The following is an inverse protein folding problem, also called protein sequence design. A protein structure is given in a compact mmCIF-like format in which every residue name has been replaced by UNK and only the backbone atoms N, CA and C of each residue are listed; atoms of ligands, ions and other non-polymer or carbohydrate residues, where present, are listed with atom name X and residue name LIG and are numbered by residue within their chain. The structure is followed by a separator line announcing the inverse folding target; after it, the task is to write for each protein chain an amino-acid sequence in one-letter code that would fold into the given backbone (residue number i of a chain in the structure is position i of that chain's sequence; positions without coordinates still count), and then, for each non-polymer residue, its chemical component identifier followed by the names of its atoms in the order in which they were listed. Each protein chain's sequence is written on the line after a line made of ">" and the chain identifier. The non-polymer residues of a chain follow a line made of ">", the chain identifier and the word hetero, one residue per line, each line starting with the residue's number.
data_IF_977572134926
#
_entry.id   IF_977572134926
#
_cell.length_a   1.000
_cell.length_b   1.000
_cell.length_c   1.000
_cell.angle_alpha   90.00
_cell.angle_beta   90.00
_cell.angle_gamma   90.00
#
_symmetry.space_group_name_H-M   'P 1'
#
loop_
_entity.id
_entity.type
_entity.pdbx_description
1 polymer ?
#
# COMPACT_ATOMS: atom_id res chain seq x y z
N UNK A 1 4.22 49.14 -1.29
CA UNK A 1 5.32 47.79 -1.73
C UNK A 1 5.05 46.91 -0.56
N UNK A 2 3.83 45.92 -1.44
CA UNK A 2 3.51 44.59 -0.29
C UNK A 2 5.15 44.15 0.16
N UNK A 3 5.15 43.92 1.07
CA UNK A 3 6.41 43.15 1.90
C UNK A 3 6.20 41.88 1.39
N UNK A 4 6.96 41.70 0.78
CA UNK A 4 7.54 40.00 0.30
C UNK A 4 8.10 39.15 1.59
N UNK A 5 6.75 38.41 2.17
CA UNK A 5 7.03 37.50 2.80
C UNK A 5 8.14 36.41 2.68
N UNK A 6 8.90 36.22 2.97
CA UNK A 6 9.70 34.86 2.29
C UNK A 6 9.48 33.74 3.41
N UNK A 7 8.94 32.68 3.06
CA UNK A 7 8.36 31.52 3.59
C UNK A 7 9.65 30.51 3.30
N UNK A 8 10.51 30.67 4.39
CA UNK A 8 11.69 29.36 4.45
C UNK A 8 11.19 27.70 4.41
N UNK A 9 11.44 26.96 4.02
CA UNK A 9 10.89 25.51 4.09
C UNK A 9 11.95 24.62 3.94
N UNK A 10 11.69 23.77 5.35
CA UNK A 10 13.09 22.88 5.19
C UNK A 10 13.27 21.65 4.27
N UNK A 11 14.43 20.77 4.45
CA UNK A 11 14.65 19.52 3.69
C UNK A 11 13.77 18.65 3.77
N UNK A 12 12.85 18.37 4.71
CA UNK A 12 12.04 17.66 5.15
C UNK A 12 10.42 17.66 4.04
N UNK A 13 9.48 16.54 4.17
CA UNK A 13 8.19 16.85 3.68
C UNK A 13 7.46 17.93 4.12
N UNK A 14 6.91 19.00 3.76
CA UNK A 14 6.31 19.87 3.87
C UNK A 14 4.28 19.35 4.48
N UNK A 15 4.51 19.04 6.13
CA UNK A 15 3.01 18.74 6.07
C UNK A 15 1.79 19.93 6.71
N UNK A 16 2.43 20.78 7.21
CA UNK A 16 1.30 21.30 7.74
C UNK A 16 1.35 22.91 7.06
N UNK A 17 0.35 24.03 7.11
CA UNK A 17 0.47 25.14 6.52
C UNK A 17 -0.28 25.75 5.26
N UNK A 18 -0.05 27.21 4.48
CA UNK A 18 -0.85 27.52 3.31
C UNK A 18 -0.43 26.68 2.53
N UNK A 19 -0.10 25.45 1.97
CA UNK A 19 0.64 24.95 1.13
C UNK A 19 1.51 25.65 -0.34
N UNK A 20 2.67 25.66 0.30
CA UNK A 20 3.32 26.62 -0.71
C UNK A 20 4.41 26.10 -1.84
N UNK A 21 3.31 24.79 -1.95
CA UNK A 21 4.11 23.81 -3.30
C UNK A 21 2.81 24.09 -4.20
N UNK A 22 1.68 24.54 -3.60
CA UNK A 22 -0.06 24.76 -4.02
C UNK A 22 -0.27 23.12 -4.97
N UNK A 23 -0.15 22.21 -4.06
CA UNK A 23 -0.34 20.88 -4.52
C UNK A 23 -2.27 20.59 -3.83
N UNK A 24 -2.49 21.24 -3.42
CA UNK A 24 -3.89 21.02 -3.12
C UNK A 24 -4.79 20.90 -3.93
N UNK A 25 -4.91 21.38 -5.21
CA UNK A 25 -5.32 21.64 -6.59
C UNK A 25 -5.57 20.08 -6.89
N UNK A 26 -3.99 19.46 -6.86
CA UNK A 26 -3.70 18.22 -7.43
C UNK A 26 -4.41 17.06 -6.54
N UNK A 27 -4.19 16.83 -5.29
CA UNK A 27 -4.03 16.25 -4.54
C UNK A 27 -6.13 16.12 -4.16
N UNK A 28 -6.56 17.52 -4.70
CA UNK A 28 -7.97 17.54 -4.92
C UNK A 28 -8.64 16.77 -5.98
N UNK A 29 -7.93 17.08 -7.03
CA UNK A 29 -7.80 16.10 -8.58
C UNK A 29 -8.41 14.62 -7.80
N UNK A 30 -6.83 14.21 -7.29
CA UNK A 30 -6.91 12.63 -7.20
C UNK A 30 -7.68 11.97 -6.03
N UNK A 31 -7.94 12.60 -5.31
CA UNK A 31 -9.30 12.51 -4.39
C UNK A 31 -10.55 12.56 -4.87
N UNK A 32 -11.07 13.24 -6.27
CA UNK A 32 -11.70 12.92 -7.03
C UNK A 32 -12.07 11.87 -7.92
N UNK A 33 -11.01 11.32 -8.16
CA UNK A 33 -10.42 10.18 -9.15
C UNK A 33 -11.27 9.17 -8.05
N UNK A 34 -10.50 9.05 -6.82
CA UNK A 34 -10.40 8.39 -6.51
C UNK A 34 -12.21 7.61 -5.52
N UNK A 35 -12.51 8.86 -5.53
CA UNK A 35 -14.12 8.68 -4.95
C UNK A 35 -14.66 8.00 -6.07
N UNK A 36 -13.98 8.14 -7.40
CA UNK A 36 -15.37 7.32 -8.65
C UNK A 36 -14.48 6.02 -9.11
N UNK A 37 -13.47 5.94 -8.41
CA UNK A 37 -12.40 4.30 -8.77
C UNK A 37 -12.66 3.03 -8.13
N UNK A 38 -13.58 3.08 -6.88
CA UNK A 38 -14.68 2.32 -6.66
C UNK A 38 -15.34 1.24 -7.25
N UNK A 39 -15.57 1.12 -8.48
CA UNK A 39 -15.37 0.09 -9.26
C UNK A 39 -14.38 -0.39 -10.17
N UNK A 40 -13.25 0.39 -10.12
CA UNK A 40 -12.38 -0.22 -10.82
C UNK A 40 -11.01 -0.53 -9.71
N UNK A 41 -11.01 -0.86 -9.01
CA UNK A 41 -10.50 -1.07 -7.61
C UNK A 41 -9.79 -2.62 -8.17
N UNK A 42 -8.99 -3.15 -7.91
CA UNK A 42 -7.94 -2.26 -7.36
C UNK A 42 -7.02 -1.18 -8.40
N UNK A 43 -6.53 -0.24 -7.69
CA UNK A 43 -5.59 0.78 -8.24
C UNK A 43 -4.33 1.21 -8.04
N UNK A 44 -3.58 1.36 -8.93
CA UNK A 44 -2.00 2.05 -8.35
C UNK A 44 -1.94 3.60 -9.31
N UNK A 45 -1.45 4.64 -8.62
CA UNK A 45 -1.31 5.74 -8.75
C UNK A 45 0.10 6.14 -8.41
N UNK A 46 1.04 6.09 -9.26
CA UNK A 46 2.47 6.69 -9.33
C UNK A 46 2.51 8.17 -9.14
N UNK A 47 3.07 8.50 -8.15
CA UNK A 47 3.69 9.73 -8.56
C UNK A 47 4.95 9.75 -8.70
N UNK A 48 5.38 10.26 -9.96
CA UNK A 48 6.54 10.31 -10.76
C UNK A 48 7.50 11.63 -10.51
N UNK A 49 8.59 11.78 -9.54
CA UNK A 49 9.09 13.00 -9.96
C UNK A 49 10.49 12.93 -9.33
N UNK A 50 11.09 13.65 -9.58
CA UNK A 50 12.75 13.90 -9.66
C UNK A 50 12.68 13.70 -7.85
N UNK A 51 14.24 13.92 -7.42
CA UNK A 51 13.90 13.91 -6.04
C UNK A 51 14.08 15.56 -5.78
N UNK A 52 13.27 15.76 -4.36
CA UNK A 52 13.53 17.24 -4.02
C UNK A 52 12.19 17.97 -4.57
N UNK A 53 11.57 17.44 -5.56
CA UNK A 53 10.15 17.71 -6.53
C UNK A 53 8.94 17.66 -5.72
N UNK A 54 8.69 17.38 -4.07
CA UNK A 54 8.10 17.35 -3.15
C UNK A 54 6.58 16.13 -3.36
N UNK A 55 7.04 15.02 -4.03
CA UNK A 55 6.80 13.62 -3.71
C UNK A 55 5.94 13.53 -2.16
N UNK A 56 6.61 13.84 -1.37
CA UNK A 56 6.60 13.13 0.11
C UNK A 56 5.40 14.20 0.80
N UNK A 57 5.26 15.07 0.03
CA UNK A 57 4.57 16.37 0.65
C UNK A 57 3.36 16.38 0.01
N UNK A 58 3.10 16.00 -1.56
CA UNK A 58 2.12 15.69 -2.02
C UNK A 58 1.35 14.70 -1.46
N UNK A 59 1.94 13.19 -1.41
CA UNK A 59 1.46 12.33 -0.90
C UNK A 59 0.87 12.41 0.39
N UNK A 60 1.59 12.76 1.84
CA UNK A 60 0.96 13.51 2.72
C UNK A 60 -0.53 14.56 2.74
N UNK A 61 -0.51 15.19 1.68
CA UNK A 61 -1.29 16.36 1.40
C UNK A 61 -2.43 15.67 1.19
N UNK A 62 -2.54 14.94 -0.16
CA UNK A 62 -3.44 13.70 -0.22
C UNK A 62 -3.76 13.06 0.46
N UNK A 63 -3.19 12.31 1.52
CA UNK A 63 -3.11 11.40 2.40
C UNK A 63 -4.38 12.16 3.90
N UNK A 64 -3.82 13.35 4.04
CA UNK A 64 -4.89 14.57 4.75
C UNK A 64 -6.07 13.90 4.57
N UNK A 65 -6.48 14.77 3.09
CA UNK A 65 -7.59 14.90 2.47
C UNK A 65 -8.31 13.63 2.59
N UNK A 66 -7.77 12.53 2.41
CA UNK A 66 -8.72 11.18 2.27
C UNK A 66 -8.92 10.88 3.86
N UNK A 67 -8.18 11.17 4.39
CA UNK A 67 -8.97 11.08 5.85
C UNK A 67 -9.54 12.09 6.54
N UNK A 68 -10.14 13.45 5.92
CA UNK A 68 -11.16 14.08 6.09
C UNK A 68 -12.86 12.79 5.89
N UNK A 69 -12.66 11.94 4.90
CA UNK A 69 -13.34 10.61 4.90
C UNK A 69 -13.29 9.58 5.01
N UNK A 70 -13.08 9.10 6.52
CA UNK A 70 -12.60 8.07 7.12
C UNK A 70 -13.86 7.16 7.07
N UNK A 71 -15.14 7.24 6.44
CA UNK A 71 -15.94 6.43 6.04
C UNK A 71 -15.54 6.05 4.48
N UNK A 72 -15.15 6.40 4.04
CA UNK A 72 -14.86 6.46 2.42
C UNK A 72 -13.17 5.55 2.65
N UNK A 73 -12.31 6.43 3.02
CA UNK A 73 -11.25 5.50 2.72
C UNK A 73 -10.28 5.63 4.17
N UNK A 74 -9.59 4.47 4.25
CA UNK A 74 -8.74 3.83 5.04
C UNK A 74 -7.32 4.15 4.82
N UNK A 75 -6.70 5.26 5.12
CA UNK A 75 -5.30 5.77 4.52
C UNK A 75 -3.80 4.76 5.68
N UNK A 76 -3.04 4.51 4.81
CA UNK A 76 -2.08 3.37 5.45
C UNK A 76 -0.57 4.29 4.69
N UNK A 77 0.41 4.20 6.26
CA UNK A 77 1.77 4.41 5.41
C UNK A 77 2.63 3.92 5.26
N UNK A 78 3.58 3.44 4.65
CA UNK A 78 4.56 2.58 4.88
C UNK A 78 6.26 3.39 3.77
N UNK A 79 6.81 3.86 4.83
CA UNK A 79 8.22 3.35 4.02
C UNK A 79 8.95 2.60 3.69
N UNK A 80 8.91 2.47 2.53
CA UNK A 80 9.65 1.28 1.50
C UNK A 80 11.01 1.27 2.27
N UNK A 81 12.12 2.36 2.52
CA UNK A 81 13.57 2.57 3.17
C UNK A 81 13.54 1.68 4.49
N UNK A 82 12.08 2.02 5.42
CA UNK A 82 12.76 1.82 6.41
C UNK A 82 12.81 0.11 7.18
N UNK A 83 12.37 -0.98 5.82
CA UNK A 83 12.19 -1.95 5.78
C UNK A 83 13.20 -2.86 4.83
N UNK A 84 14.20 -1.78 4.03
CA UNK A 84 15.23 -2.33 2.92
C UNK A 84 15.37 -3.45 2.95
N UNK A 85 15.89 -4.34 2.25
CA UNK A 85 16.34 -5.90 2.25
C UNK A 85 14.97 -7.12 2.66
N UNK A 86 15.26 -8.18 3.04
CA UNK A 86 14.20 -9.46 2.87
C UNK A 86 13.01 -9.01 3.87
N UNK A 87 13.03 -7.73 4.32
CA UNK A 87 12.00 -7.68 5.55
C UNK A 87 10.50 -7.08 5.02
N UNK A 88 11.16 -6.08 3.50
CA UNK A 88 10.17 -5.58 2.66
C UNK A 88 8.52 -6.02 2.30
N UNK A 89 8.55 -6.70 1.81
CA UNK A 89 7.33 -7.67 1.66
C UNK A 89 6.54 -7.80 2.53
N UNK A 90 7.24 -8.30 3.82
CA UNK A 90 7.08 -8.75 5.21
C UNK A 90 6.09 -7.27 5.82
N UNK A 91 7.14 -6.35 6.18
CA UNK A 91 6.94 -4.96 6.35
C UNK A 91 5.60 -4.17 5.72
N UNK A 92 5.26 -4.60 4.17
CA UNK A 92 3.69 -4.26 3.72
C UNK A 92 2.59 -5.45 3.84
N UNK A 93 3.09 -6.32 4.02
CA UNK A 93 2.14 -7.29 4.40
C UNK A 93 1.36 -6.63 5.48
N UNK A 94 2.19 -6.90 6.54
CA UNK A 94 1.95 -6.40 8.02
C UNK A 94 1.41 -5.24 8.25
N UNK A 95 1.77 -4.14 7.80
CA UNK A 95 1.30 -2.97 7.21
C UNK A 95 -0.19 -2.76 7.04
N UNK A 96 -0.48 -3.71 5.30
CA UNK A 96 -1.88 -3.97 4.95
C UNK A 96 -2.72 -4.50 5.89
N UNK A 97 -2.25 -6.20 6.39
CA UNK A 97 -3.34 -6.65 7.47
C UNK A 97 -3.82 -5.97 9.03
N UNK A 98 -2.61 -5.05 9.15
CA UNK A 98 -3.45 -4.67 10.34
C UNK A 98 -4.00 -3.64 10.43
N UNK A 99 -4.72 -3.06 9.50
CA UNK A 99 -5.64 -1.94 8.74
C UNK A 99 -7.03 -2.24 8.51
N UNK A 100 -6.90 -4.09 8.41
CA UNK A 100 -8.08 -4.91 8.46
C UNK A 100 -9.04 -5.25 9.48
N UNK A 101 -10.20 -4.99 9.88
CA UNK A 101 -11.01 -5.28 10.60
C UNK A 101 -10.95 -7.01 11.15
N UNK A 102 -10.06 -7.22 12.58
CA UNK A 102 -9.42 -8.62 13.40
C UNK A 102 -10.92 -9.26 13.05
N UNK A 103 -11.88 -8.94 13.65
CA UNK A 103 -12.74 -10.04 13.19
C UNK A 103 -13.07 -11.03 11.77
N UNK A 104 -12.87 -9.78 10.87
CA UNK A 104 -12.72 -10.33 9.05
C UNK A 104 -11.34 -11.38 9.02
N UNK A 105 -10.87 -10.69 9.22
CA UNK A 105 -9.16 -11.59 9.31
C UNK A 105 -8.99 -13.27 10.24
N UNK A 106 -10.26 -12.83 10.90
CA UNK A 106 -10.20 -14.08 12.34
C UNK A 106 -11.17 -14.84 11.46
N UNK A 107 -11.92 -14.54 10.81
CA UNK A 107 -13.00 -15.43 10.04
C UNK A 107 -12.89 -15.86 8.62
N UNK A 108 -11.73 -15.38 8.45
CA UNK A 108 -11.32 -15.61 7.32
C UNK A 108 -10.02 -16.78 7.29
N UNK A 109 -9.54 -16.80 8.38
CA UNK A 109 -8.53 -17.98 8.54
C UNK A 109 -9.36 -19.23 9.39
N UNK A 110 -10.20 -18.79 9.46
CA UNK A 110 -11.08 -19.93 10.19
C UNK A 110 -11.91 -20.69 9.07
N UNK A 111 -11.79 -20.58 7.71
CA UNK A 111 -12.09 -20.96 6.34
C UNK A 111 -11.45 -22.61 6.10
N UNK A 112 -11.91 -23.96 6.11
CA UNK A 112 -11.94 -25.26 5.69
C UNK A 112 -10.45 -25.20 5.04
N UNK A 113 -10.17 -23.87 3.73
CA UNK A 113 -9.38 -24.06 2.79
C UNK A 113 -8.03 -23.96 3.40
N UNK A 114 -8.04 -23.18 4.04
CA UNK A 114 -6.74 -22.68 5.54
C UNK A 114 -6.63 -23.55 6.62
N UNK A 115 -7.41 -24.61 6.94
CA UNK A 115 -7.17 -25.83 8.04
C UNK A 115 -5.58 -26.59 8.08
N UNK A 116 -5.34 -26.63 6.71
CA UNK A 116 -3.91 -27.18 6.67
C UNK A 116 -2.97 -26.51 5.97
N UNK A 117 -3.18 -25.18 6.19
CA UNK A 117 -2.12 -24.45 6.57
C UNK A 117 -2.06 -24.54 7.95
N UNK A 118 -3.51 -24.49 8.76
CA UNK A 118 -3.55 -24.45 10.11
C UNK A 118 -3.07 -25.16 10.67
N UNK A 119 -2.68 -25.95 11.18
CA UNK A 119 -2.57 -27.23 12.10
C UNK A 119 -1.70 -26.76 12.69
N UNK A 120 -0.63 -26.03 12.76
CA UNK A 120 0.43 -25.47 13.99
C UNK A 120 -0.51 -24.12 14.69
N UNK A 121 -1.56 -23.62 13.81
CA UNK A 121 -2.18 -22.19 14.02
C UNK A 121 -3.38 -22.63 15.29
N UNK A 122 -4.57 -23.89 15.18
CA UNK A 122 -5.43 -24.17 16.40
C UNK A 122 -5.18 -24.18 17.46
N UNK A 123 -3.77 -25.06 17.80
CA UNK A 123 -3.53 -24.97 18.90
C UNK A 123 -3.26 -24.45 20.56
N UNK A 124 -3.07 -22.79 19.61
CA UNK A 124 -2.38 -21.51 20.73
C UNK A 124 -3.48 -20.46 20.57
N UNK A 125 -4.39 -20.66 19.39
CA UNK A 125 -5.42 -19.58 19.66
C UNK A 125 -6.52 -18.97 20.69
N UNK A 126 -7.32 -20.12 21.37
CA UNK A 126 -8.09 -20.48 22.20
C UNK A 126 -8.18 -19.24 23.59
N UNK A 127 -7.06 -18.61 23.75
CA UNK A 127 -6.93 -17.71 25.22
C UNK A 127 -5.96 -16.94 25.08
N UNK A 128 -6.09 -15.64 24.48
CA UNK A 128 -5.70 -14.21 24.83
C UNK A 128 -4.26 -14.23 23.76
N UNK A 129 -4.30 -14.39 22.45
CA UNK A 129 -2.81 -13.79 21.53
C UNK A 129 -3.40 -13.07 20.87
N UNK A 130 -2.74 -12.52 20.92
CA UNK A 130 -2.80 -11.02 19.60
C UNK A 130 -2.21 -11.49 18.52
N UNK A 131 -3.36 -10.87 17.45
CA UNK A 131 -3.40 -10.53 16.04
C UNK A 131 -1.66 -10.36 15.43
N UNK A 132 -1.23 -9.58 15.53
CA UNK A 132 0.32 -9.62 15.44
C UNK A 132 1.20 -11.00 15.40
N UNK A 133 1.04 -12.16 16.40
CA UNK A 133 1.49 -13.42 16.02
C UNK A 133 0.60 -13.89 14.54
N UNK A 134 -0.57 -13.63 14.96
CA UNK A 134 -1.26 -14.30 13.60
C UNK A 134 -0.86 -13.97 12.26
N UNK A 135 -0.04 -12.66 12.02
CA UNK A 135 0.36 -12.40 10.86
C UNK A 135 1.70 -12.30 10.94
N UNK A 136 2.17 -12.44 11.84
CA UNK A 136 3.59 -13.17 11.99
C UNK A 136 3.54 -14.80 11.33
N UNK A 137 2.68 -15.26 11.89
CA UNK A 137 2.60 -17.17 11.30
C UNK A 137 2.32 -17.25 10.09
N UNK A 138 1.33 -16.53 9.46
CA UNK A 138 1.00 -16.15 8.60
C UNK A 138 2.06 -16.37 7.13
N UNK A 139 2.85 -15.58 7.67
CA UNK A 139 3.78 -14.62 6.92
C UNK A 139 4.94 -15.56 6.68
N UNK A 140 5.60 -16.68 7.89
CA UNK A 140 6.63 -17.63 7.57
C UNK A 140 6.14 -18.56 7.14
N UNK A 141 4.39 -18.82 7.16
CA UNK A 141 3.97 -19.93 5.92
C UNK A 141 4.14 -19.20 4.59
N UNK A 142 3.89 -18.18 4.06
CA UNK A 142 4.01 -17.52 2.88
C UNK A 142 5.16 -17.26 2.16
N UNK A 143 6.60 -17.23 3.20
CA UNK A 143 7.31 -16.73 2.92
C UNK A 143 8.21 -18.63 2.33
N UNK A 144 8.14 -19.90 2.72
CA UNK A 144 7.96 -20.78 2.47
C UNK A 144 7.59 -21.39 1.66
N UNK A 145 6.30 -21.40 1.02
CA UNK A 145 5.35 -22.38 0.85
C UNK A 145 4.83 -21.70 -0.84
N UNK A 146 5.24 -21.50 -2.13
CA UNK A 146 4.13 -21.13 -3.17
C UNK A 146 2.58 -21.11 -2.93
N UNK A 147 2.33 -22.28 -2.08
CA UNK A 147 0.68 -22.06 -2.61
C UNK A 147 0.33 -21.67 -1.55
N UNK A 148 0.75 -21.16 -0.61
CA UNK A 148 0.57 -20.50 0.69
C UNK A 148 0.30 -19.05 0.25
N UNK A 149 0.96 -18.62 -1.06
CA UNK A 149 0.90 -17.54 -1.44
C UNK A 149 -0.12 -17.23 -1.73
N UNK A 150 -0.97 -17.93 -2.77
CA UNK A 150 -1.84 -18.58 -3.63
C UNK A 150 -3.27 -18.25 -2.62
N UNK A 151 -3.18 -19.18 -1.91
CA UNK A 151 -4.17 -18.75 -0.14
C UNK A 151 -4.05 -17.79 0.56
N UNK A 152 -3.04 -16.81 0.43
CA UNK A 152 -2.96 -15.06 0.80
C UNK A 152 -3.80 -14.57 0.05
N UNK A 153 -3.65 -14.57 -1.29
CA UNK A 153 -4.39 -13.96 -2.15
C UNK A 153 -6.05 -13.98 -1.84
N UNK A 154 -6.45 -15.33 -1.78
CA UNK A 154 -7.71 -15.87 -1.61
C UNK A 154 -8.26 -15.22 -0.55
N UNK A 155 -7.37 -15.52 0.64
CA UNK A 155 -7.73 -14.54 2.03
C UNK A 155 -8.24 -13.27 2.03
N UNK A 156 -7.13 -12.67 0.81
CA UNK A 156 -7.17 -11.32 1.61
C UNK A 156 -8.61 -10.59 0.20
N UNK A 157 -8.65 -11.47 -0.61
CA UNK A 157 -9.93 -11.50 -1.75
C UNK A 157 -11.31 -11.54 -0.82
N UNK A 158 -11.19 -12.78 -0.33
CA UNK A 158 -12.34 -13.17 0.78
C UNK A 158 -12.81 -12.01 1.62
N UNK A 159 -11.69 -11.50 2.31
CA UNK A 159 -11.28 -10.49 3.72
C UNK A 159 -12.39 -8.91 3.08
N UNK A 160 -11.80 -8.63 1.65
CA UNK A 160 -11.89 -7.82 1.36
C UNK A 160 -13.56 -7.89 1.05
N UNK A 161 -13.39 -8.97 -0.22
CA UNK A 161 -14.73 -9.15 -0.29
C UNK A 161 -16.43 -8.69 0.98
N UNK A 162 -15.71 -9.40 1.70
CA UNK A 162 -16.52 -9.05 3.10
C UNK A 162 -16.68 -8.00 3.84
N UNK A 163 -15.34 -7.05 3.91
CA UNK A 163 -15.72 -5.88 4.35
C UNK A 163 -16.31 -5.08 3.46
N UNK A 164 -16.23 -4.77 2.41
CA UNK A 164 -16.80 -3.82 1.46
C UNK A 164 -18.11 -4.27 1.69
N UNK A 165 -18.88 -5.72 1.23
CA UNK A 165 -20.25 -5.88 1.34
C UNK A 165 -20.72 -5.78 2.69
N UNK A 166 -20.09 -5.50 4.09
CA UNK A 166 -20.38 -5.40 5.74
C UNK A 166 -20.96 -3.73 5.48
N UNK A 167 -20.03 -3.15 5.13
CA UNK A 167 -20.38 -1.62 4.69
C UNK A 167 -20.99 -1.24 3.70
N UNK A 168 -21.86 -1.93 2.95
CA UNK A 168 -22.77 -2.02 1.53
C UNK A 168 -24.34 -1.31 2.11
N UNK A 169 -24.69 -1.99 3.25
CA UNK A 169 -25.99 -0.86 3.84
C UNK A 169 -25.94 0.77 3.37
N UNK A 170 -25.44 0.94 3.14
CA UNK A 170 -24.99 2.33 2.61
C UNK A 170 -24.30 2.35 1.30
N UNK A 171 -25.18 1.79 0.05
CA UNK A 171 -24.28 1.84 -1.13
C UNK A 171 -23.52 2.90 -1.61
N UNK A 172 -23.57 4.18 -1.09
CA UNK A 172 -22.63 5.30 -1.57
C UNK A 172 -21.29 5.41 -1.18
N UNK A 173 -21.03 4.34 0.06
CA UNK A 173 -19.95 4.31 0.33
C UNK A 173 -19.16 3.09 0.85
N UNK A 174 -18.37 2.41 -0.66
CA UNK A 174 -17.41 1.42 -0.25
C UNK A 174 -15.74 2.02 0.04
N UNK A 175 -16.05 1.61 1.12
CA UNK A 175 -14.40 1.42 1.84
C UNK A 175 -13.24 0.87 1.24
N UNK A 176 -12.37 1.62 0.89
CA UNK A 176 -11.18 1.71 0.36
C UNK A 176 -9.80 1.69 1.59
N UNK A 177 -9.12 0.83 1.30
CA UNK A 177 -7.65 0.54 1.95
C UNK A 177 -7.09 1.65 0.71
N UNK A 178 -5.97 2.68 1.36
CA UNK A 178 -5.14 3.29 0.55
C UNK A 178 -3.70 3.48 0.93
N UNK A 179 -3.28 2.67 0.31
CA UNK A 179 -1.73 2.50 1.08
C UNK A 179 -0.26 3.38 0.34
N UNK A 180 0.32 4.55 1.27
CA UNK A 180 0.76 4.84 0.49
C UNK A 180 2.26 4.32 0.84
N UNK A 181 3.20 4.51 -0.57
CA UNK A 181 4.45 3.59 -0.79
C UNK A 181 5.12 4.96 -0.70
N UNK A 182 6.40 5.17 0.40
CA UNK A 182 7.42 6.62 -0.30
C UNK A 182 8.43 5.99 0.35
N UNK A 183 9.32 6.71 -0.05
CA UNK A 183 11.22 6.11 -0.39
C UNK A 183 11.44 5.19 -1.09
N UNK A 184 10.45 4.47 -2.15
CA UNK A 184 10.86 3.94 -3.15
C UNK A 184 12.52 3.68 -3.91
N UNK A 185 12.47 5.01 -4.25
CA UNK A 185 13.42 5.80 -4.59
C UNK A 185 14.87 5.36 -4.11
N UNK A 186 15.09 5.42 -2.91
CA UNK A 186 15.95 4.48 -1.71
C UNK A 186 16.16 3.42 -1.90
N UNK A 187 15.37 2.50 -1.86
CA UNK A 187 15.74 0.98 -1.80
C UNK A 187 16.57 0.39 -2.36
N UNK A 188 17.46 -1.04 -2.00
CA UNK A 188 17.73 -1.69 -3.57
C UNK A 188 17.02 -2.69 -4.27
N UNK A 189 17.64 -2.52 -5.50
CA UNK A 189 16.75 -2.88 -6.60
C UNK A 189 15.67 -4.15 -6.37
N UNK A 190 16.88 -4.87 -5.30
CA UNK A 190 16.01 -6.09 -5.02
C UNK A 190 14.88 -5.74 -4.04
N UNK A 191 14.75 -4.65 -3.43
CA UNK A 191 13.22 -4.28 -2.49
C UNK A 191 12.14 -3.86 -3.39
N UNK A 192 13.03 -2.51 -4.68
CA UNK A 192 11.59 -2.57 -5.18
C UNK A 192 11.31 -3.59 -5.91
N UNK A 193 11.79 -3.93 -6.70
CA UNK A 193 10.91 -5.56 -7.23
C UNK A 193 10.53 -6.36 -6.48
N UNK A 194 10.79 -6.10 -4.86
CA UNK A 194 9.81 -6.96 -3.39
C UNK A 194 8.64 -6.16 -3.68
N UNK A 195 8.75 -5.22 -3.55
CA UNK A 195 7.63 -3.90 -3.65
C UNK A 195 6.35 -4.39 -4.52
N UNK A 196 7.11 -4.14 -5.84
CA UNK A 196 6.26 -4.77 -7.09
C UNK A 196 5.88 -6.17 -6.89
N UNK A 197 6.48 -6.79 -6.69
CA UNK A 197 5.66 -8.40 -6.70
C UNK A 197 4.81 -8.43 -5.71
N UNK A 198 4.85 -7.40 -4.28
CA UNK A 198 4.07 -7.32 -3.31
C UNK A 198 2.30 -7.08 -3.98
N UNK A 199 2.91 -5.38 -4.39
CA UNK A 199 1.91 -5.02 -5.17
C UNK A 199 1.02 -5.44 -6.37
N UNK A 200 1.84 -6.48 -7.17
CA UNK A 200 0.76 -7.61 -8.27
C UNK A 200 0.41 -8.39 -7.22
N UNK A 201 0.88 -9.02 -5.92
CA UNK A 201 0.12 -10.10 -5.51
C UNK A 201 -1.37 -9.13 -4.91
N UNK A 202 -1.20 -8.16 -4.21
CA UNK A 202 -2.46 -7.28 -4.22
C UNK A 202 -3.13 -7.05 -4.83
N UNK A 203 -3.12 -6.64 -5.66
CA UNK A 203 -3.72 -6.04 -7.12
C UNK A 203 -4.76 -7.15 -7.79
N UNK A 204 -5.07 -8.30 -7.12
CA UNK A 204 -6.13 -8.99 -7.28
C UNK A 204 -7.16 -8.75 -6.27
N UNK A 205 -7.31 -8.21 -4.99
CA UNK A 205 -7.81 -7.73 -4.27
C UNK A 205 -8.97 -6.42 -4.78
N UNK A 206 -10.00 -6.12 -4.56
CA UNK A 206 -11.34 -5.03 -4.67
C UNK A 206 -11.00 -4.65 -3.44
N UNK A 207 -10.93 -2.73 -3.63
CA UNK A 207 -10.56 -2.45 -2.70
C UNK A 207 -9.69 -1.61 -2.27
N UNK A 208 -8.66 -2.03 -2.35
CA UNK A 208 -7.52 -1.37 -2.58
C UNK A 208 -6.90 -0.16 -3.50
N UNK A 209 -6.19 0.48 -2.77
CA UNK A 209 -5.33 1.81 -3.88
C UNK A 209 -3.95 1.95 -3.38
N UNK A 210 -3.43 1.64 -4.33
CA UNK A 210 -1.71 1.71 -3.61
C UNK A 210 -1.67 3.23 -4.42
N UNK A 211 -0.61 4.13 -3.80
CA UNK A 211 -0.17 5.37 -4.07
C UNK A 211 1.07 5.48 -3.90
N UNK A 212 1.89 5.44 -5.07
CA UNK A 212 3.78 5.12 -4.95
C UNK A 212 3.87 6.05 -5.47
N UNK A 213 5.42 7.09 -4.25
CA UNK A 213 6.09 8.10 -5.09
C UNK A 213 7.26 7.14 -5.20
N UNK A 214 7.89 7.80 -6.41
CA UNK A 214 8.82 7.09 -7.29
C UNK A 214 9.26 8.12 -7.97
N UNK A 215 11.00 8.37 -8.36
CA UNK A 215 11.58 8.67 -9.55
C UNK A 215 11.93 7.70 -10.31
N UNK A 216 10.84 7.99 -11.19
CA UNK A 216 11.07 6.68 -12.72
C UNK A 216 12.47 6.34 -13.03
N UNK A 217 13.58 7.48 -13.34
CA UNK A 217 15.19 7.06 -13.29
C UNK A 217 15.61 5.84 -12.69
N UNK A 218 15.62 6.20 -11.52
CA UNK A 218 16.51 5.15 -10.10
C UNK A 218 15.09 4.17 -10.34
N UNK A 219 14.13 3.90 -10.19
CA UNK A 219 13.05 2.77 -10.64
C UNK A 219 13.46 2.05 -11.84
N UNK A 220 14.03 2.81 -12.83
CA UNK A 220 14.18 2.12 -13.81
C UNK A 220 15.49 1.66 -14.39
N UNK A 221 16.70 1.95 -13.43
CA UNK A 221 17.85 1.31 -13.26
C UNK A 221 17.70 0.19 -12.62
N UNK A 222 17.06 -0.06 -11.50
CA UNK A 222 16.76 -0.86 -10.39
C UNK A 222 16.33 -1.73 -11.40
N UNK A 223 15.46 -1.98 -11.90
CA UNK A 223 14.63 -2.89 -13.02
C UNK A 223 16.09 -3.22 -13.72
N UNK A 224 16.24 -2.86 -14.45
CA UNK A 224 17.52 -3.41 -15.02
C UNK A 224 18.72 -3.55 -15.05
N UNK A 225 19.30 -3.36 -13.24
CA UNK A 225 20.07 -4.30 -12.89
C UNK A 225 19.57 -5.64 -12.77
N UNK A 226 18.30 -5.68 -11.69
CA UNK A 226 17.93 -6.96 -10.96
C UNK A 226 17.36 -7.88 -12.14
N UNK A 227 17.12 -7.84 -13.50
CA UNK A 227 16.75 -9.00 -14.44
C UNK A 227 17.83 -8.68 -15.51
N UNK A 228 19.20 -8.35 -14.95
CA UNK A 228 20.00 -8.32 -16.57
C UNK A 228 19.32 -7.98 -17.79
N UNK A 229 18.66 -6.98 -17.92
CA UNK A 229 17.54 -7.13 -19.08
C UNK A 229 18.77 -6.29 -19.81
N UNK A 230 18.87 -6.60 -21.36
CA UNK A 230 19.49 -5.27 -22.25
C UNK A 230 18.35 -4.56 -22.72
N UNK A 231 18.32 -2.98 -22.61
CA UNK A 231 17.91 -1.81 -23.18
C UNK A 231 17.00 -1.36 -22.07
N UNK A 232 17.03 -0.25 -22.41
CA UNK A 232 15.96 0.80 -21.61
C UNK A 232 14.81 0.96 -22.00
N UNK A 233 14.09 0.10 -22.70
CA UNK A 233 12.96 0.39 -23.39
C UNK A 233 11.77 -0.76 -22.67
N UNK A 234 11.91 -1.24 -21.36
CA UNK A 234 11.12 -2.40 -21.02
C UNK A 234 10.70 -1.41 -19.23
N UNK A 235 11.48 -0.61 -18.85
CA UNK A 235 10.96 -0.23 -17.10
C UNK A 235 9.61 0.51 -16.91
N UNK A 236 9.46 1.27 -18.30
CA UNK A 236 7.70 2.31 -18.29
C UNK A 236 6.94 1.24 -18.17
N UNK A 237 6.93 -0.29 -19.06
CA UNK A 237 6.02 -1.26 -19.31
C UNK A 237 6.06 -1.78 -17.76
N UNK A 238 6.64 -1.91 -16.75
CA UNK A 238 6.79 -2.69 -15.37
C UNK A 238 5.89 -1.61 -14.36
N UNK A 239 5.62 -0.57 -14.87
CA UNK A 239 4.45 0.55 -13.80
C UNK A 239 3.91 1.07 -14.49
N UNK A 240 3.22 0.32 -15.38
CA UNK A 240 1.77 0.55 -16.33
C UNK A 240 1.18 -0.94 -15.80
#
# INVERSE_FOLDING_TARGET
>A
MSEKTFQLLGDGPYLEGDDPLEFHVLAEGIVGLLNQAHGSTPLTLGIQASWGMGKSSLMHQLKRKLDESPDTFKTVWFNAWTFDGEDILEGLIKTALEQMDPNILRRALRNEKFVNISKAITSIASRWIGINRLIDDLWEAVKVDPRARNQLRDLLNEAMEKWLHKNAKDQAKKKMIVIFIDDLDRCSPESVFSVFEAIKLYLDAKGFVFVIGVDSDIVSEAVLEHKKYSKRVTSEQYVE
#
